data_IF_813976365650
#
_entry.id   IF_813976365650
#
_cell.length_a   1.000
_cell.length_b   1.000
_cell.length_c   1.000
_cell.angle_alpha   90.00
_cell.angle_beta   90.00
_cell.angle_gamma   90.00
#
_symmetry.space_group_name_H-M   'P 1'
#
loop_
_entity.id
_entity.type
_entity.pdbx_description
1 polymer ?
#
# COMPACT_ATOMS: atom_id res chain seq x y z
N UNK A 1 -22.79 10.00 11.46
CA UNK A 1 -21.58 8.91 11.99
C UNK A 1 -20.71 9.12 10.55
N UNK A 2 -19.26 10.18 10.24
CA UNK A 2 -18.68 9.56 8.99
C UNK A 2 -17.48 8.73 9.51
N UNK A 3 -17.63 7.37 8.91
CA UNK A 3 -16.59 6.38 9.20
C UNK A 3 -15.39 6.94 8.99
N UNK A 4 -14.73 6.43 9.62
CA UNK A 4 -12.99 6.55 9.67
C UNK A 4 -12.36 6.38 7.91
N UNK A 5 -12.11 7.48 7.34
CA UNK A 5 -11.77 7.12 5.96
C UNK A 5 -10.68 5.43 5.28
N UNK A 6 -11.42 4.57 4.84
CA UNK A 6 -10.15 3.56 4.84
C UNK A 6 -8.91 4.09 4.10
N UNK A 7 -7.76 3.84 5.17
CA UNK A 7 -6.54 4.15 4.41
C UNK A 7 -6.64 3.24 3.22
N UNK A 8 -6.77 3.40 1.96
CA UNK A 8 -6.16 2.45 0.98
C UNK A 8 -4.74 2.24 0.58
N UNK A 9 -4.22 1.22 0.49
CA UNK A 9 -3.17 0.75 0.20
C UNK A 9 -2.95 0.67 -0.44
N UNK A 10 -4.06 0.89 -1.79
CA UNK A 10 -3.81 0.92 -3.92
C UNK A 10 -2.89 1.70 -4.18
N UNK A 11 -2.86 2.91 -3.52
CA UNK A 11 -2.08 3.96 -4.06
C UNK A 11 0.21 3.79 -4.17
N UNK A 12 -0.20 3.24 -2.37
CA UNK A 12 1.56 2.84 -2.40
C UNK A 12 1.56 1.53 -3.65
N UNK A 13 0.99 0.34 -3.43
CA UNK A 13 0.90 -0.28 -4.07
C UNK A 13 1.11 -0.78 -5.94
N UNK A 14 0.13 0.23 -6.28
CA UNK A 14 0.41 0.52 -7.88
C UNK A 14 1.64 1.63 -8.03
N UNK A 15 1.59 2.79 -7.21
CA UNK A 15 3.04 3.22 -7.58
C UNK A 15 4.15 1.96 -7.39
N UNK A 16 4.57 1.12 -6.64
CA UNK A 16 5.67 0.45 -7.17
C UNK A 16 5.79 -0.20 -8.02
N UNK A 17 4.13 -1.16 -8.45
CA UNK A 17 4.25 -1.81 -9.95
C UNK A 17 4.60 -0.84 -10.91
N UNK A 18 4.03 0.42 -11.30
CA UNK A 18 4.22 1.32 -11.85
C UNK A 18 5.93 1.65 -11.75
N UNK A 19 6.40 1.73 -10.60
CA UNK A 19 7.57 2.04 -11.16
C UNK A 19 8.43 0.47 -11.54
N UNK A 20 8.32 -0.68 -11.39
CA UNK A 20 9.11 -2.03 -11.09
C UNK A 20 8.63 -2.48 -13.15
N UNK A 21 7.19 -1.62 -13.61
CA UNK A 21 7.06 -1.68 -14.87
C UNK A 21 7.99 -0.28 -15.88
N UNK A 22 8.22 0.42 -15.36
CA UNK A 22 9.03 1.51 -16.18
C UNK A 22 7.50 2.14 -16.67
N UNK A 23 6.46 2.51 -16.01
CA UNK A 23 5.60 2.99 -16.05
C UNK A 23 5.10 4.30 -15.83
N UNK A 24 4.30 5.18 -15.98
CA UNK A 24 4.15 6.43 -15.01
C UNK A 24 2.68 6.73 -15.31
N UNK A 25 2.16 7.49 -14.45
CA UNK A 25 0.90 7.64 -14.47
C UNK A 25 0.28 8.69 -15.43
N UNK A 26 1.15 9.68 -15.91
CA UNK A 26 1.10 10.21 -16.94
C UNK A 26 0.93 9.40 -18.26
N UNK A 27 1.68 8.40 -18.63
CA UNK A 27 1.42 7.71 -19.86
C UNK A 27 0.13 6.90 -19.75
N UNK A 28 -0.31 6.13 -18.75
CA UNK A 28 -1.54 5.84 -18.01
C UNK A 28 -2.58 6.28 -18.75
N UNK A 29 -2.99 8.27 -18.00
CA UNK A 29 -3.57 9.03 -18.45
C UNK A 29 -3.69 9.18 -19.90
N UNK A 30 -2.81 9.36 -20.40
CA UNK A 30 -2.39 9.71 -22.02
C UNK A 30 -3.01 8.40 -22.54
N UNK A 31 -3.06 7.14 -22.49
CA UNK A 31 -3.20 5.48 -22.80
C UNK A 31 -5.00 5.80 -23.26
N UNK A 32 -5.56 6.42 -22.22
CA UNK A 32 -6.95 6.26 -21.60
C UNK A 32 -7.45 7.65 -22.09
N UNK A 33 -6.79 8.16 -22.62
CA UNK A 33 -7.57 9.91 -23.03
C UNK A 33 -8.27 10.33 -21.36
N UNK A 34 -7.28 10.18 -20.29
CA UNK A 34 -8.19 11.26 -18.82
C UNK A 34 -6.80 12.14 -18.31
N UNK A 35 -7.32 12.71 -17.76
CA UNK A 35 -6.58 13.39 -16.91
C UNK A 35 -5.66 12.91 -15.40
N UNK A 36 -4.34 12.98 -15.40
CA UNK A 36 -3.46 12.85 -14.43
C UNK A 36 -3.86 12.93 -13.39
N UNK A 37 -5.15 14.09 -13.21
CA UNK A 37 -5.64 14.30 -11.66
C UNK A 37 -7.14 13.22 -11.48
N UNK A 38 -7.43 13.19 -12.40
CA UNK A 38 -8.62 11.86 -12.34
C UNK A 38 -7.93 10.02 -11.72
N UNK A 39 -6.73 10.06 -12.35
CA UNK A 39 -5.82 8.84 -11.95
C UNK A 39 -5.58 8.98 -10.50
N UNK A 40 -5.20 10.25 -9.84
CA UNK A 40 -4.61 10.10 -8.74
C UNK A 40 -6.05 9.99 -7.72
N UNK A 41 -6.95 10.73 -8.43
CA UNK A 41 -8.18 10.63 -7.51
C UNK A 41 -8.95 9.28 -7.04
N UNK A 42 -8.18 8.90 -7.61
CA UNK A 42 -8.97 7.24 -8.06
C UNK A 42 -7.77 6.66 -7.00
N UNK A 43 -6.95 6.85 -7.43
CA UNK A 43 -5.82 6.23 -6.32
C UNK A 43 -5.56 6.46 -4.99
N UNK A 44 -6.30 7.69 -4.36
CA UNK A 44 -6.24 7.97 -3.38
C UNK A 44 -7.41 7.77 -2.68
N UNK A 45 -8.37 6.96 -3.37
CA UNK A 45 -9.80 7.17 -2.59
C UNK A 45 -10.79 8.07 -2.73
N UNK A 46 -10.04 9.30 -3.65
CA UNK A 46 -11.41 10.29 -3.59
C UNK A 46 -12.40 10.69 -4.39
N UNK A 47 -12.51 9.98 -5.63
CA UNK A 47 -12.83 9.17 -6.72
C UNK A 47 -13.50 7.63 -7.09
N UNK A 48 -14.86 7.56 -7.20
CA UNK A 48 -15.09 6.23 -7.64
C UNK A 48 -15.51 5.61 -9.28
N UNK A 49 -14.46 6.41 -10.18
CA UNK A 49 -14.71 6.26 -11.32
C UNK A 49 -14.33 5.05 -11.91
N UNK A 50 -15.24 3.97 -12.12
CA UNK A 50 -15.39 2.33 -12.66
C UNK A 50 -14.73 2.24 -13.61
N UNK A 51 -14.71 3.21 -14.64
CA UNK A 51 -13.93 3.24 -15.53
C UNK A 51 -12.58 2.95 -15.98
N UNK A 52 -11.73 4.45 -14.79
CA UNK A 52 -10.68 4.55 -14.50
C UNK A 52 -9.61 3.24 -13.93
N UNK A 53 -10.57 2.75 -12.62
CA UNK A 53 -10.18 1.48 -12.46
C UNK A 53 -10.07 0.40 -12.63
N UNK A 54 -10.86 -0.03 -13.73
CA UNK A 54 -10.82 -1.07 -14.97
C UNK A 54 -9.31 -0.56 -15.87
N UNK A 55 -9.36 0.76 -16.48
CA UNK A 55 -8.00 0.69 -17.12
C UNK A 55 -6.97 0.65 -16.20
N UNK A 56 -6.82 1.15 -15.10
CA UNK A 56 -5.53 1.09 -14.18
C UNK A 56 -5.44 -0.93 -13.88
N UNK A 57 -6.54 -1.23 -13.50
CA UNK A 57 -6.22 -2.72 -13.29
C UNK A 57 -5.33 -3.28 -14.28
N UNK A 58 -6.58 -3.48 -15.76
CA UNK A 58 -5.99 -3.82 -16.90
C UNK A 58 -4.46 -3.62 -17.60
N UNK A 59 -4.21 -2.44 -17.17
CA UNK A 59 -2.68 -2.10 -17.49
C UNK A 59 -1.85 -2.52 -16.31
N UNK A 60 -2.13 -3.19 -15.26
CA UNK A 60 -1.58 -3.67 -14.06
C UNK A 60 -1.39 -4.88 -14.32
N UNK A 61 -2.19 -5.46 -15.59
CA UNK A 61 -2.39 -7.03 -15.66
C UNK A 61 -3.41 -8.14 -14.46
N UNK A 62 -4.01 -7.37 -14.11
CA UNK A 62 -5.19 -7.73 -13.20
C UNK A 62 -6.40 -7.64 -13.94
N UNK A 63 -7.53 -8.60 -13.31
CA UNK A 63 -8.66 -8.96 -14.55
C UNK A 63 -9.52 -7.81 -14.01
N UNK A 64 -9.78 -7.15 -12.75
CA UNK A 64 -10.25 -6.40 -11.73
C UNK A 64 -9.91 -5.49 -10.61
N UNK A 65 -10.49 -4.50 -10.47
CA UNK A 65 -10.24 -3.79 -9.77
C UNK A 65 -9.85 -4.03 -8.51
N UNK A 66 -11.45 -5.03 -8.01
CA UNK A 66 -10.75 -5.64 -6.68
C UNK A 66 -9.84 -6.82 -6.70
N UNK A 67 -9.51 -7.22 -7.69
CA UNK A 67 -8.18 -8.17 -7.72
C UNK A 67 -6.95 -7.31 -7.18
N UNK A 68 -7.02 -6.27 -8.25
CA UNK A 68 -6.02 -5.56 -7.54
C UNK A 68 -6.13 -5.07 -5.94
N UNK A 69 -6.99 -4.40 -5.78
CA UNK A 69 -7.44 -4.25 -4.40
C UNK A 69 -7.05 -4.77 -3.14
N UNK A 70 -7.21 -6.40 -3.44
CA UNK A 70 -7.07 -7.89 -2.58
C UNK A 70 -5.66 -7.77 -3.11
N UNK A 71 -4.86 -7.35 -3.68
CA UNK A 71 -3.44 -8.14 -3.32
C UNK A 71 -2.56 -6.75 -2.80
N UNK A 72 -3.39 -5.71 -3.05
CA UNK A 72 -2.44 -4.33 -2.46
C UNK A 72 -2.62 -4.82 -0.79
N UNK A 73 -3.72 -5.29 -0.62
CA UNK A 73 -4.23 -5.24 1.28
C UNK A 73 -3.31 -6.63 1.48
N UNK A 74 -2.75 -7.42 0.67
CA UNK A 74 -2.27 -9.06 0.81
C UNK A 74 -0.45 -8.42 0.88
N UNK A 75 -0.32 -7.63 0.47
CA UNK A 75 1.04 -6.53 0.12
C UNK A 75 1.14 -6.09 1.44
N UNK A 76 0.32 -4.88 2.17
CA UNK A 76 0.38 -4.16 2.99
C UNK A 76 0.76 -4.99 4.30
N UNK A 77 -0.27 -6.48 4.01
CA UNK A 77 -0.22 -7.13 5.33
C UNK A 77 1.19 -8.04 5.77
N UNK A 78 1.33 -8.30 4.53
CA UNK A 78 3.20 -9.08 4.32
C UNK A 78 3.68 -7.87 4.37
N UNK A 79 4.08 -6.66 3.61
CA UNK A 79 4.84 -5.37 4.74
C UNK A 79 4.74 -5.30 5.97
N UNK A 80 3.60 -4.94 6.33
CA UNK A 80 3.51 -4.86 8.40
C UNK A 80 4.28 -6.09 8.73
N UNK A 81 4.10 -7.20 8.42
CA UNK A 81 4.82 -8.35 9.23
C UNK A 81 6.35 -8.36 8.86
N UNK A 82 6.57 -8.11 8.08
CA UNK A 82 8.29 -7.70 7.73
C UNK A 82 8.92 -6.45 8.89
N UNK A 83 7.84 -5.39 8.51
CA UNK A 83 8.87 -4.09 9.53
C UNK A 83 8.40 -4.23 10.61
N UNK A 84 7.51 -5.22 11.33
CA UNK A 84 7.23 -4.82 12.56
C UNK A 84 7.90 -6.14 13.47
N UNK A 85 8.79 -7.22 12.58
CA UNK A 85 9.77 -7.70 13.18
C UNK A 85 11.20 -6.99 12.69
N UNK A 86 12.09 -6.08 13.52
CA UNK A 86 12.37 -6.45 14.96
C UNK A 86 12.72 -5.12 15.83
N UNK A 87 11.71 -4.75 15.89
CA UNK A 87 11.69 -3.71 17.37
C UNK A 87 11.45 -4.17 19.00
N UNK A 88 9.98 -4.98 18.81
CA UNK A 88 10.15 -5.76 20.05
C UNK A 88 10.77 -7.01 20.56
N UNK A 89 11.69 -7.29 19.85
CA UNK A 89 12.70 -7.96 20.35
C UNK A 89 14.18 -7.26 20.71
N UNK A 90 13.88 -6.20 20.65
CA UNK A 90 15.45 -5.03 20.95
C UNK A 90 14.90 -5.18 22.44
N UNK A 91 13.52 -4.25 22.98
CA UNK A 91 13.16 -4.11 24.34
C UNK A 91 12.80 -5.81 25.29
N UNK A 92 12.57 -6.58 24.57
CA UNK A 92 12.42 -7.82 25.41
C UNK A 92 14.40 -8.24 26.23
N UNK A 93 15.12 -8.18 24.97
CA UNK A 93 16.75 -8.24 25.20
C UNK A 93 17.36 -6.95 26.51
N UNK A 94 16.72 -5.76 26.02
CA UNK A 94 17.22 -5.48 27.29
C UNK A 94 16.32 -4.70 28.77
N UNK A 95 15.27 -5.56 28.52
CA UNK A 95 14.58 -5.81 30.13
C UNK A 95 15.27 -6.84 30.49
N UNK A 96 15.67 -7.83 30.11
CA UNK A 96 16.43 -9.37 31.10
C UNK A 96 17.94 -8.34 31.00
N UNK A 97 18.42 -7.83 30.57
CA UNK A 97 19.36 -7.17 30.83
C UNK A 97 19.61 -5.93 32.45
N UNK A 98 18.75 -5.86 32.32
CA UNK A 98 18.20 -4.56 33.78
C UNK A 98 17.39 -5.09 34.65
N UNK A 99 17.20 -6.26 34.55
CA UNK A 99 16.84 -7.06 35.71
C UNK A 99 17.88 -8.04 36.46
N UNK A 100 18.70 -8.65 35.61
CA UNK A 100 20.09 -9.80 36.01
C UNK A 100 21.13 -8.63 36.74
N UNK A 101 21.33 -6.87 36.25
CA UNK A 101 22.65 -5.96 37.09
C UNK A 101 21.57 -5.87 38.71
N UNK A 102 20.44 -5.87 38.75
CA UNK A 102 20.19 -5.34 39.86
C UNK A 102 20.02 -6.53 41.01
N UNK A 103 20.10 -7.61 40.81
CA UNK A 103 20.36 -8.81 41.45
C UNK A 103 21.43 -9.47 42.26
N UNK A 104 22.41 -8.61 41.44
CA UNK A 104 23.95 -9.02 42.18
C UNK A 104 24.63 -7.41 43.19
N UNK A 105 23.71 -6.44 42.92
CA UNK A 105 24.67 -5.40 44.09
C UNK A 105 24.12 -5.67 45.57
#
# INVERSE_FOLDING_TARGET
MTEPRKKTFVHTYVMLLLRDRNLSQTALAEKYGCSLQAINQVLLGKSDSAQIKAHIAKTLGYESWQRLNDAALFFSDSFSTMYNYPTAQRNSLNQAAIEEAVHVG
#
